data_IF_407643115154
#
_entry.id   IF_407643115154
#
_cell.length_a   1.000
_cell.length_b   1.000
_cell.length_c   1.000
_cell.angle_alpha   90.00
_cell.angle_beta   90.00
_cell.angle_gamma   90.00
#
_symmetry.space_group_name_H-M   'P 1'
#
loop_
_entity.id
_entity.type
_entity.pdbx_description
1 polymer ?
#
# COMPACT_ATOMS: atom_id res chain seq x y z
N UNK A 1 0.94 9.07 -1.38
CA UNK A 1 1.51 9.88 -1.23
C UNK A 1 0.08 10.57 -1.95
N UNK A 2 -0.60 11.76 -0.70
CA UNK A 2 -1.73 12.07 -1.79
C UNK A 2 -1.66 13.23 -2.59
N UNK A 3 -2.30 13.02 -3.89
CA UNK A 3 -2.29 14.10 -5.15
C UNK A 3 -1.71 15.17 -5.04
N UNK A 4 -0.59 15.36 -4.57
CA UNK A 4 -0.01 16.65 -4.75
C UNK A 4 1.00 17.03 -6.11
N UNK A 5 0.16 17.57 -7.08
CA UNK A 5 1.03 17.73 -8.10
C UNK A 5 2.79 17.85 -8.00
N UNK A 6 2.65 18.70 -7.02
CA UNK A 6 3.97 19.29 -7.11
C UNK A 6 5.35 18.24 -6.57
N UNK A 7 4.76 17.31 -5.42
CA UNK A 7 5.60 15.93 -4.97
C UNK A 7 5.87 14.56 -5.93
N UNK A 8 4.82 14.81 -6.97
CA UNK A 8 4.83 13.67 -7.96
C UNK A 8 6.03 14.55 -9.26
N UNK A 9 6.03 15.73 -9.48
CA UNK A 9 7.05 16.41 -10.40
C UNK A 9 8.26 16.62 -9.72
N UNK A 10 8.29 16.32 -8.22
CA UNK A 10 9.89 16.76 -7.54
C UNK A 10 10.50 14.96 -7.38
N UNK A 11 9.37 14.05 -7.11
CA UNK A 11 9.82 12.95 -7.41
C UNK A 11 10.14 12.14 -8.68
N UNK A 12 9.36 12.29 -9.51
CA UNK A 12 9.85 12.34 -10.66
C UNK A 12 11.26 12.80 -11.61
N UNK A 13 11.66 14.08 -11.31
CA UNK A 13 12.36 14.72 -11.57
C UNK A 13 13.79 14.04 -10.61
N UNK A 14 13.58 13.69 -9.61
CA UNK A 14 14.94 13.06 -8.83
C UNK A 14 14.93 11.73 -8.63
N UNK A 15 14.17 10.67 -9.16
CA UNK A 15 14.29 9.02 -9.30
C UNK A 15 14.21 8.76 -10.60
N UNK A 16 13.59 9.85 -11.50
CA UNK A 16 13.40 9.78 -13.21
C UNK A 16 11.88 8.41 -13.23
N UNK A 17 11.53 7.90 -12.42
CA UNK A 17 10.23 7.32 -11.97
C UNK A 17 8.71 8.04 -12.21
N UNK A 18 8.31 6.90 -12.83
CA UNK A 18 6.70 7.33 -13.07
C UNK A 18 5.74 6.48 -12.50
N UNK A 19 6.42 6.10 -11.72
CA UNK A 19 5.48 5.01 -10.27
C UNK A 19 5.88 5.37 -9.04
N UNK A 20 4.15 5.64 -8.61
CA UNK A 20 3.94 6.27 -7.40
C UNK A 20 3.62 5.30 -6.63
N UNK A 21 3.73 5.60 -4.79
CA UNK A 21 3.00 5.00 -4.41
C UNK A 21 1.18 5.08 -4.03
N UNK A 22 1.29 3.63 -4.19
CA UNK A 22 -0.52 3.43 -3.32
C UNK A 22 -0.82 4.10 -2.52
N UNK A 23 -2.59 4.39 -2.53
CA UNK A 23 -3.02 4.31 -0.70
C UNK A 23 -2.97 3.26 -0.32
N UNK A 24 -2.64 3.14 0.98
CA UNK A 24 -2.91 1.97 1.70
C UNK A 24 -4.34 2.32 2.68
N UNK A 25 -4.77 1.23 2.53
CA UNK A 25 -6.25 1.25 3.51
C UNK A 25 -6.36 0.38 4.37
N UNK A 26 -6.11 0.32 6.02
CA UNK A 26 -6.33 -0.40 7.25
C UNK A 26 -7.55 -1.16 7.24
N UNK A 27 -8.72 -0.47 6.46
CA UNK A 27 -9.60 -1.36 7.12
C UNK A 27 -9.98 -2.59 5.60
N UNK A 28 -9.51 -2.47 4.55
CA UNK A 28 -9.60 -3.07 3.49
C UNK A 28 -8.41 -3.93 2.79
N UNK A 29 -8.12 -5.12 3.79
CA UNK A 29 -6.88 -6.00 3.33
C UNK A 29 -6.52 -6.41 1.97
N UNK A 30 -7.65 -6.54 1.18
CA UNK A 30 -7.68 -6.71 -0.35
C UNK A 30 -7.07 -5.90 -1.23
N UNK A 31 -6.74 -4.61 -0.97
CA UNK A 31 -6.62 -3.56 -1.46
C UNK A 31 -5.03 -3.12 -1.11
N UNK A 32 -4.89 -3.55 0.30
CA UNK A 32 -3.73 -3.75 0.71
C UNK A 32 -2.34 -4.01 0.41
N UNK A 33 -2.35 -5.85 0.27
CA UNK A 33 -1.82 -6.39 -0.65
C UNK A 33 -0.93 -5.57 -2.02
N UNK A 34 -1.56 -5.06 -2.72
CA UNK A 34 -0.93 -4.41 -3.93
C UNK A 34 -0.45 -3.72 -3.60
N UNK A 35 -0.54 -2.50 -2.54
CA UNK A 35 -0.38 -1.43 -1.69
C UNK A 35 1.01 -1.61 -1.18
N UNK A 36 1.35 -2.97 -0.67
CA UNK A 36 2.29 -3.48 -0.24
C UNK A 36 3.73 -3.94 -1.37
N UNK A 37 3.29 -4.82 -2.56
CA UNK A 37 4.03 -5.00 -3.35
C UNK A 37 4.59 -3.74 -4.09
N UNK A 38 3.63 -2.86 -4.70
CA UNK A 38 4.16 -1.34 -5.47
C UNK A 38 4.96 -0.77 -4.17
N UNK A 39 5.10 -0.96 -2.72
CA UNK A 39 5.50 -0.32 -1.76
C UNK A 39 7.18 -1.02 -2.16
N UNK A 40 6.95 -2.04 -2.05
CA UNK A 40 8.45 -3.00 -2.51
C UNK A 40 8.92 -2.29 -3.62
N UNK A 41 8.37 -2.31 -4.68
CA UNK A 41 9.02 -2.32 -6.32
C UNK A 41 9.88 -0.47 -5.98
N UNK A 42 8.53 0.49 -5.59
CA UNK A 42 9.78 1.82 -5.63
C UNK A 42 10.08 2.20 -4.63
N UNK A 43 10.67 1.23 -3.10
CA UNK A 43 11.13 1.43 -1.94
C UNK A 43 12.75 2.17 -2.34
N UNK A 44 13.34 1.77 -2.79
CA UNK A 44 14.62 1.99 -3.56
C UNK A 44 14.51 4.08 -3.85
N UNK A 45 13.62 3.81 -4.95
CA UNK A 45 13.43 5.32 -5.41
C UNK A 45 12.32 6.07 -4.35
N UNK A 46 12.19 5.94 -3.58
CA UNK A 46 11.25 6.63 -2.33
C UNK A 46 12.54 6.96 -1.60
N UNK A 47 13.51 6.41 -1.53
CA UNK A 47 14.68 6.39 -0.50
C UNK A 47 16.00 7.59 -1.66
N UNK A 48 16.52 7.28 -2.83
CA UNK A 48 16.80 8.26 -3.09
C UNK A 48 16.15 9.97 -3.22
N UNK A 49 14.59 9.84 -3.55
CA UNK A 49 13.86 10.83 -3.11
C UNK A 49 14.16 11.45 -1.91
N UNK A 50 13.95 10.76 -0.75
CA UNK A 50 13.69 11.52 0.48
C UNK A 50 15.37 11.63 1.00
N UNK A 51 15.64 10.99 0.84
CA UNK A 51 17.33 11.51 0.77
C UNK A 51 18.36 12.27 0.21
N UNK A 52 17.30 13.23 -1.05
CA UNK A 52 17.92 13.90 -1.95
C UNK A 52 17.74 15.16 -1.34
N UNK A 53 19.26 15.65 -0.57
CA UNK A 53 19.35 17.50 -0.53
C UNK A 53 18.72 18.04 -0.95
N UNK A 54 18.45 18.35 -1.80
CA UNK A 54 17.59 19.83 -2.36
C UNK A 54 16.33 19.25 -3.03
N UNK A 55 15.96 18.25 -2.26
CA UNK A 55 14.19 18.37 -2.38
C UNK A 55 14.25 18.66 -0.90
N UNK A 56 13.11 20.21 -0.60
CA UNK A 56 12.90 20.54 -0.09
C UNK A 56 11.49 19.49 0.49
N UNK A 57 11.79 18.88 1.55
CA UNK A 57 10.37 17.73 1.78
C UNK A 57 10.00 18.43 3.41
N UNK A 58 8.41 18.33 3.31
CA UNK A 58 7.70 19.23 4.23
C UNK A 58 8.03 18.56 6.02
N UNK A 59 8.00 19.34 6.86
CA UNK A 59 8.36 18.93 7.97
C UNK A 59 7.05 18.17 9.03
N UNK A 60 6.97 16.92 8.57
CA UNK A 60 5.45 16.36 8.74
C UNK A 60 6.01 15.06 9.35
N UNK A 61 5.40 14.49 9.95
CA UNK A 61 4.94 13.27 10.83
C UNK A 61 5.44 11.92 10.30
N UNK A 62 4.70 12.38 9.06
CA UNK A 62 4.87 10.89 8.09
C UNK A 62 6.31 10.65 7.14
N UNK A 63 6.84 11.96 7.33
CA UNK A 63 8.36 12.10 6.22
C UNK A 63 9.19 11.95 7.25
N UNK A 64 9.18 12.33 8.46
CA UNK A 64 9.77 11.38 9.57
C UNK A 64 9.91 10.29 9.79
N UNK A 65 8.73 9.77 9.53
CA UNK A 65 8.50 8.34 10.00
C UNK A 65 9.88 7.54 8.78
N UNK A 66 9.20 8.06 7.62
CA UNK A 66 9.33 7.24 6.22
C UNK A 66 10.95 7.37 6.34
N UNK A 67 11.80 8.60 6.91
CA UNK A 67 13.32 8.67 6.97
C UNK A 67 13.78 8.04 8.00
N UNK A 68 13.38 7.64 9.12
CA UNK A 68 13.26 6.90 9.73
C UNK A 68 13.84 5.56 10.00
N UNK A 69 12.53 5.23 8.81
CA UNK A 69 12.54 3.40 8.78
C UNK A 69 12.71 3.00 7.43
N UNK A 70 13.39 3.78 6.36
CA UNK A 70 13.62 3.75 4.79
C UNK A 70 15.06 2.69 4.95
N UNK A 71 16.05 2.64 5.93
CA UNK A 71 17.28 2.33 6.00
C UNK A 71 17.13 0.85 6.44
N UNK A 72 15.56 0.40 7.54
CA UNK A 72 15.48 -1.23 7.95
C UNK A 72 15.76 -1.86 6.87
N UNK A 73 16.46 -2.92 6.58
CA UNK A 73 16.76 -4.12 5.58
C UNK A 73 15.63 -4.97 5.73
N UNK A 74 15.03 -5.14 7.04
CA UNK A 74 13.82 -5.99 7.51
C UNK A 74 12.41 -5.11 6.96
N UNK A 75 12.22 -4.17 6.14
CA UNK A 75 11.70 -3.59 6.29
C UNK A 75 10.64 -4.11 4.82
N UNK A 76 11.19 -4.55 3.79
CA UNK A 76 11.03 -5.31 2.47
C UNK A 76 10.66 -6.50 2.74
N UNK A 77 11.53 -7.42 3.75
CA UNK A 77 10.96 -8.73 4.00
C UNK A 77 9.47 -8.98 4.86
N UNK A 78 9.33 -7.73 6.09
CA UNK A 78 8.04 -8.09 6.95
C UNK A 78 7.02 -7.27 6.04
N UNK A 79 7.13 -6.33 4.56
CA UNK A 79 6.26 -6.25 3.74
C UNK A 79 6.15 -7.15 2.90
N UNK A 80 6.94 -8.20 2.64
CA UNK A 80 6.73 -9.52 1.44
C UNK A 80 5.88 -10.31 2.72
N UNK A 81 6.19 -10.56 3.34
CA UNK A 81 5.02 -11.19 4.94
C UNK A 81 3.56 -10.94 4.82
N UNK A 82 3.76 -9.95 4.89
CA UNK A 82 2.43 -9.16 4.85
C UNK A 82 1.39 -9.10 3.63
N UNK A 83 2.31 -8.97 2.58
CA UNK A 83 1.51 -8.96 1.55
C UNK A 83 1.35 -10.38 1.15
N UNK A 84 1.89 -11.71 0.97
CA UNK A 84 1.74 -13.21 0.98
C UNK A 84 0.48 -13.14 2.08
N UNK A 85 0.80 -13.13 3.25
CA UNK A 85 -0.67 -13.41 3.95
C UNK A 85 -2.21 -12.33 3.76
N UNK A 86 -1.95 -11.34 2.80
CA UNK A 86 -2.76 -10.51 2.61
C UNK A 86 -3.49 -11.08 1.58
N UNK A 87 -2.80 -11.61 0.60
CA UNK A 87 -3.19 -12.23 -0.60
C UNK A 87 -3.88 -13.10 -0.50
N UNK A 88 -3.25 -14.31 0.26
CA UNK A 88 -4.11 -15.90 0.94
C UNK A 88 -5.39 -15.51 1.39
N UNK A 89 -5.46 -14.38 1.93
CA UNK A 89 -6.56 -14.12 2.45
C UNK A 89 -7.88 -13.36 1.67
N UNK A 90 -7.40 -13.15 0.65
CA UNK A 90 -7.21 -11.96 -0.84
C UNK A 90 -8.77 -12.78 -1.24
N UNK A 91 -9.04 -13.99 -1.42
CA UNK A 91 -10.41 -14.66 -2.26
C UNK A 91 -11.18 -14.74 -1.55
N UNK A 92 -10.88 -15.06 0.04
CA UNK A 92 -11.87 -15.33 1.25
C UNK A 92 -12.31 -13.50 1.38
N UNK A 93 -11.76 -12.21 1.42
CA UNK A 93 -12.40 -10.95 1.46
C UNK A 93 -13.40 -10.63 0.66
N UNK A 94 -12.42 -11.33 -0.67
CA UNK A 94 -13.38 -10.59 -1.93
C UNK A 94 -14.63 -11.43 -2.11
N UNK A 95 -14.94 -12.25 -1.80
CA UNK A 95 -16.26 -12.91 -1.06
C UNK A 95 -16.98 -12.56 -0.37
N UNK A 96 -16.37 -12.49 0.51
CA UNK A 96 -17.18 -11.47 1.84
C UNK A 96 -17.04 -10.01 2.05
N UNK A 97 -16.32 -8.96 1.62
CA UNK A 97 -15.86 -7.86 1.48
C UNK A 97 -16.12 -6.73 0.36
N UNK A 98 -16.67 -7.83 -0.63
CA UNK A 98 -17.41 -7.22 -2.08
C UNK A 98 -18.66 -6.29 -2.11
N UNK A 99 -18.57 -5.48 -2.55
CA UNK A 99 -19.85 -4.61 -2.70
C UNK A 99 -20.88 -4.88 -3.45
N UNK A 100 -20.56 -6.43 -3.75
CA UNK A 100 -21.71 -7.31 -4.14
C UNK A 100 -22.60 -7.99 -2.98
N UNK A 101 -24.05 -7.70 -3.12
CA UNK A 101 -25.24 -8.07 -1.69
C UNK A 101 -24.78 -9.59 -1.06
N UNK A 102 -24.24 -9.70 -0.39
CA UNK A 102 -23.79 -10.88 0.57
C UNK A 102 -25.27 -11.60 0.80
N UNK A 103 -26.59 -11.10 1.00
CA UNK A 103 -28.04 -11.55 1.27
C UNK A 103 -28.37 -12.88 0.92
N UNK A 104 -28.37 -12.69 -0.76
CA UNK A 104 -28.54 -13.86 -1.62
C UNK A 104 -27.79 -15.33 -1.37
N UNK A 105 -26.62 -15.22 -0.78
CA UNK A 105 -25.58 -15.96 -0.68
C UNK A 105 -25.45 -16.84 1.09
N UNK A 106 -26.10 -15.93 1.79
CA UNK A 106 -26.49 -16.46 3.34
C UNK A 106 -27.72 -17.26 3.09
N UNK A 107 -28.69 -16.38 2.52
CA UNK A 107 -29.71 -17.38 1.88
C UNK A 107 -29.69 -18.91 1.27
N UNK A 108 -28.61 -19.04 0.84
CA UNK A 108 -28.23 -20.37 -0.25
C UNK A 108 -27.67 -21.33 0.19
N UNK A 109 -26.69 -20.59 2.12
CA UNK A 109 -25.87 -21.34 2.44
C UNK A 109 -26.44 -21.97 4.20
N UNK A 110 -27.90 -20.91 4.24
CA UNK A 110 -27.92 -21.34 5.46
C UNK A 110 -29.81 -21.26 5.44
N UNK A 111 -30.51 -21.17 4.27
CA UNK A 111 -31.89 -21.09 4.47
C UNK A 111 -32.42 -22.31 3.80
N UNK A 112 -32.03 -23.51 4.26
CA UNK A 112 -32.11 -25.21 3.59
C UNK A 112 -32.27 -25.95 5.31
N UNK A 113 -32.15 -24.91 6.14
CA UNK A 113 -32.34 -25.29 8.00
C UNK A 113 -33.68 -25.08 8.33
N UNK A 114 -34.52 -25.71 7.36
CA UNK A 114 -36.09 -24.61 7.77
C UNK A 114 -36.79 -25.87 6.99
#
# INVERSE_FOLDING_TARGET
>A
MDNFPARRISFKRVSDKTTFPLKFCRTRWVESSTACYRAIEIMDDIKTYVCDKHTKLPNTPSVKNVKRNIDDVLLKPKLSFFAIIASTLEVFLKKFQSDAPLAPFLYKKFGFIG
#
